data_IF_690747204275
#
_entry.id   IF_690747204275
#
_cell.length_a   1.000
_cell.length_b   1.000
_cell.length_c   1.000
_cell.angle_alpha   90.00
_cell.angle_beta   90.00
_cell.angle_gamma   90.00
#
_symmetry.space_group_name_H-M   'P 1'
#
loop_
_entity.id
_entity.type
_entity.pdbx_description
1 polymer ?
#
# COMPACT_ATOMS: atom_id res chain seq x y z
N UNK A 1 -24.42 29.54 -49.45
CA UNK A 1 -23.35 30.44 -48.51
C UNK A 1 -23.00 29.37 -48.17
N UNK A 2 -21.62 29.05 -48.13
CA UNK A 2 -20.19 28.69 -47.56
C UNK A 2 -20.52 28.03 -46.21
N UNK A 3 -19.69 26.73 -45.99
CA UNK A 3 -18.72 26.64 -45.25
C UNK A 3 -18.12 26.28 -43.63
N UNK A 4 -17.93 25.56 -42.84
CA UNK A 4 -17.08 24.54 -43.45
C UNK A 4 -16.83 23.61 -42.12
N UNK A 5 -15.91 22.55 -42.03
CA UNK A 5 -15.81 21.72 -41.29
C UNK A 5 -14.14 22.01 -40.76
N UNK A 6 -13.40 21.91 -39.58
CA UNK A 6 -12.41 21.77 -39.54
C UNK A 6 -11.93 21.34 -38.14
N UNK A 7 -11.68 19.51 -38.04
CA UNK A 7 -11.12 19.27 -37.00
C UNK A 7 -9.68 20.05 -36.53
N UNK A 8 -9.27 20.59 -35.07
CA UNK A 8 -8.02 20.59 -34.60
C UNK A 8 -7.52 19.64 -34.18
N UNK A 9 -6.25 18.61 -35.11
CA UNK A 9 -4.88 18.17 -34.42
C UNK A 9 -4.15 19.18 -34.05
N UNK A 10 -3.12 19.43 -33.37
CA UNK A 10 -2.27 20.00 -33.06
C UNK A 10 -1.61 18.83 -31.78
N UNK A 11 -0.56 18.27 -32.16
CA UNK A 11 1.07 18.28 -33.21
C UNK A 11 1.68 18.55 -32.12
N UNK A 12 2.66 17.49 -31.95
CA UNK A 12 4.47 17.55 -30.88
C UNK A 12 5.02 18.20 -31.13
N UNK A 13 5.60 18.87 -29.99
CA UNK A 13 6.97 19.76 -29.86
C UNK A 13 8.08 18.48 -30.18
N UNK A 14 8.50 19.12 -31.21
CA UNK A 14 10.33 18.39 -31.37
C UNK A 14 11.15 19.77 -31.33
N UNK A 15 11.89 19.81 -30.25
CA UNK A 15 13.03 21.10 -30.24
C UNK A 15 14.19 21.17 -31.14
N UNK A 16 13.97 22.03 -32.28
CA UNK A 16 15.28 21.99 -33.06
C UNK A 16 16.26 22.72 -32.23
N UNK A 17 17.21 21.93 -32.87
CA UNK A 17 18.76 21.91 -32.39
C UNK A 17 19.51 22.93 -33.43
N UNK A 18 20.24 24.03 -33.17
CA UNK A 18 20.27 25.06 -34.26
C UNK A 18 21.61 24.45 -34.48
N UNK A 19 22.42 24.53 -35.79
CA UNK A 19 23.78 24.12 -36.12
C UNK A 19 24.49 25.78 -36.13
N UNK A 20 25.37 26.25 -35.83
CA UNK A 20 26.57 27.14 -35.74
C UNK A 20 27.65 26.64 -36.64
N UNK A 21 27.55 26.76 -37.56
CA UNK A 21 29.00 26.14 -38.43
C UNK A 21 30.37 27.27 -38.14
N UNK A 22 31.18 27.10 -37.78
CA UNK A 22 32.41 27.84 -38.13
C UNK A 22 33.78 26.90 -38.12
N UNK A 23 34.52 27.23 -39.60
CA UNK A 23 35.53 26.57 -40.00
C UNK A 23 36.93 27.33 -39.56
N UNK A 24 37.51 25.90 -38.59
CA UNK A 24 38.82 26.06 -38.95
C UNK A 24 39.94 25.31 -37.85
N UNK A 25 40.74 24.32 -38.63
CA UNK A 25 41.95 23.55 -37.97
C UNK A 25 41.58 22.52 -37.42
N UNK A 26 42.34 21.61 -37.92
CA UNK A 26 42.49 20.09 -37.35
C UNK A 26 42.99 19.84 -36.30
N UNK A 27 42.86 19.36 -35.36
CA UNK A 27 43.31 18.14 -34.08
C UNK A 27 42.50 16.80 -34.02
N UNK A 28 42.79 16.05 -34.95
CA UNK A 28 42.60 14.28 -34.84
C UNK A 28 42.66 13.95 -33.23
N UNK A 29 41.62 14.13 -32.24
CA UNK A 29 40.98 13.18 -31.34
C UNK A 29 40.27 12.46 -31.61
N UNK A 30 40.68 11.57 -31.57
CA UNK A 30 39.24 10.51 -31.63
C UNK A 30 38.23 10.31 -30.87
N UNK A 31 37.38 11.38 -30.87
CA UNK A 31 36.37 10.81 -29.98
C UNK A 31 35.18 9.40 -30.02
N UNK A 32 34.92 9.05 -28.94
CA UNK A 32 34.37 7.69 -29.11
C UNK A 32 32.93 8.27 -29.55
N UNK A 33 32.93 7.96 -30.79
CA UNK A 33 31.30 7.33 -31.11
C UNK A 33 30.40 6.92 -29.92
N UNK A 34 29.75 7.81 -29.18
CA UNK A 34 28.98 7.55 -28.26
C UNK A 34 27.50 6.52 -29.25
N UNK A 35 27.95 5.24 -28.80
CA UNK A 35 26.97 3.67 -29.62
C UNK A 35 25.66 4.68 -28.98
N UNK A 36 24.97 5.03 -29.53
CA UNK A 36 23.36 5.13 -29.30
C UNK A 36 22.80 3.25 -28.95
N UNK A 37 22.77 3.19 -27.28
CA UNK A 37 22.51 2.56 -26.75
C UNK A 37 21.29 1.65 -27.33
N UNK A 38 21.39 0.46 -28.53
CA UNK A 38 20.14 0.02 -28.49
C UNK A 38 19.25 -0.04 -27.56
N UNK A 39 18.22 0.06 -27.67
CA UNK A 39 16.66 -0.17 -26.54
C UNK A 39 17.08 -1.58 -26.08
N UNK A 40 17.56 -2.06 -24.92
CA UNK A 40 17.38 -3.75 -24.68
C UNK A 40 16.10 -4.03 -24.59
N UNK A 41 15.98 -5.26 -25.51
CA UNK A 41 14.87 -5.85 -25.96
C UNK A 41 14.16 -6.38 -24.68
N UNK A 42 13.23 -6.08 -24.01
CA UNK A 42 12.67 -6.72 -23.00
C UNK A 42 12.44 -7.85 -23.12
N UNK A 43 12.49 -8.86 -21.57
CA UNK A 43 12.44 -10.54 -21.67
C UNK A 43 11.37 -10.75 -22.06
N UNK A 44 11.16 -11.79 -22.40
CA UNK A 44 10.02 -12.52 -23.25
C UNK A 44 8.84 -12.53 -22.04
N UNK A 45 9.26 -12.74 -20.28
CA UNK A 45 8.94 -13.15 -19.36
C UNK A 45 7.94 -11.58 -19.25
N UNK A 46 8.76 -10.61 -19.06
CA UNK A 46 8.17 -9.37 -18.52
C UNK A 46 7.26 -8.71 -19.54
N UNK A 47 7.20 -9.20 -20.94
CA UNK A 47 5.88 -8.79 -22.47
C UNK A 47 5.10 -9.62 -22.19
N UNK A 48 5.30 -10.74 -21.84
CA UNK A 48 4.21 -11.50 -21.56
C UNK A 48 3.38 -11.04 -20.25
N UNK A 49 3.90 -10.88 -19.08
CA UNK A 49 3.46 -10.29 -17.85
C UNK A 49 2.84 -9.07 -18.26
N UNK A 50 3.24 -8.30 -18.92
CA UNK A 50 2.38 -7.08 -19.45
C UNK A 50 1.62 -7.15 -20.20
N UNK A 51 1.20 -8.19 -21.15
CA UNK A 51 0.42 -8.28 -22.12
C UNK A 51 -1.11 -9.11 -21.04
N UNK A 52 -0.87 -9.68 -19.93
CA UNK A 52 -1.64 -10.33 -19.34
C UNK A 52 -2.29 -9.34 -18.37
N UNK A 53 -1.41 -8.50 -17.52
CA UNK A 53 -1.86 -7.58 -16.60
C UNK A 53 -3.14 -6.53 -16.69
N UNK A 54 -2.60 -6.08 -17.92
CA UNK A 54 -3.40 -5.12 -18.98
C UNK A 54 -5.51 -5.15 -18.55
N UNK A 55 -5.29 -6.56 -18.52
CA UNK A 55 -6.80 -6.90 -18.80
C UNK A 55 -6.92 -7.93 -17.07
N UNK A 56 -8.42 -7.12 -16.75
CA UNK A 56 -8.75 -8.04 -15.56
C UNK A 56 -9.02 -9.86 -15.64
N UNK A 57 -9.79 -9.80 -16.58
CA UNK A 57 -9.72 -11.65 -16.95
C UNK A 57 -8.79 -12.49 -17.07
N UNK A 58 -7.23 -11.79 -17.23
CA UNK A 58 -6.21 -12.22 -17.54
C UNK A 58 -5.30 -11.97 -16.20
N UNK A 59 -5.72 -11.10 -15.15
CA UNK A 59 -5.03 -11.19 -13.76
C UNK A 59 -4.32 -12.57 -13.15
N UNK A 60 -4.82 -13.06 -13.20
CA UNK A 60 -4.49 -14.40 -12.24
C UNK A 60 -3.12 -15.07 -13.06
N UNK A 61 -3.58 -14.82 -14.55
CA UNK A 61 -2.31 -15.07 -15.44
C UNK A 61 -1.10 -14.56 -14.90
N UNK A 62 -1.01 -13.75 -15.07
CA UNK A 62 -0.31 -12.11 -14.50
C UNK A 62 0.36 -12.57 -13.27
N UNK A 63 -0.12 -13.26 -12.33
CA UNK A 63 0.26 -13.07 -11.09
C UNK A 63 1.22 -14.95 -11.58
N UNK A 64 0.35 -15.71 -12.20
CA UNK A 64 0.84 -17.03 -12.69
C UNK A 64 2.76 -16.43 -13.24
N UNK A 65 2.39 -15.80 -14.24
CA UNK A 65 3.61 -15.58 -15.22
C UNK A 65 4.46 -15.04 -14.11
N UNK A 66 4.47 -13.87 -13.12
CA UNK A 66 5.54 -13.33 -12.42
C UNK A 66 6.15 -14.33 -11.31
N UNK A 67 4.78 -15.32 -10.96
CA UNK A 67 5.77 -16.23 -9.69
C UNK A 67 6.74 -17.28 -10.07
N UNK A 68 5.90 -17.53 -11.54
CA UNK A 68 7.04 -18.53 -12.41
C UNK A 68 8.07 -18.33 -12.91
N UNK A 69 7.95 -17.10 -13.41
CA UNK A 69 9.16 -16.67 -14.10
C UNK A 69 9.67 -15.16 -14.07
N UNK A 70 9.30 -14.50 -12.57
CA UNK A 70 10.18 -13.13 -12.89
C UNK A 70 11.70 -13.74 -12.34
N UNK A 71 12.41 -14.71 -12.22
CA UNK A 71 13.77 -14.92 -12.17
C UNK A 71 14.25 -14.71 -13.54
N UNK A 72 13.23 -14.79 -15.11
CA UNK A 72 14.05 -14.62 -16.16
C UNK A 72 13.67 -12.83 -16.65
N UNK A 73 13.58 -11.92 -15.47
CA UNK A 73 13.51 -10.72 -15.60
C UNK A 73 14.80 -9.98 -15.25
N UNK A 74 14.96 -8.73 -16.16
CA UNK A 74 16.01 -7.88 -15.24
C UNK A 74 15.51 -7.56 -14.02
N UNK A 75 16.39 -7.16 -12.94
CA UNK A 75 15.85 -6.67 -11.93
C UNK A 75 15.06 -5.20 -12.06
N UNK A 76 15.10 -4.24 -13.03
CA UNK A 76 14.07 -3.24 -13.26
C UNK A 76 13.07 -3.70 -13.84
N UNK A 77 13.00 -4.73 -15.01
CA UNK A 77 11.72 -5.28 -14.94
C UNK A 77 10.83 -5.82 -14.12
N UNK A 78 11.61 -6.88 -13.36
CA UNK A 78 11.05 -7.53 -11.35
C UNK A 78 10.17 -6.39 -10.82
N UNK A 79 11.25 -5.58 -11.04
CA UNK A 79 10.43 -4.28 -10.25
C UNK A 79 9.40 -3.27 -10.67
N UNK A 80 9.45 -3.41 -11.99
CA UNK A 80 8.28 -2.62 -12.80
C UNK A 80 6.83 -3.45 -12.46
N UNK A 81 7.53 -4.94 -12.98
CA UNK A 81 6.05 -6.17 -12.60
C UNK A 81 5.66 -6.29 -11.58
N UNK A 82 6.37 -6.15 -10.48
CA UNK A 82 5.69 -6.15 -8.92
C UNK A 82 4.82 -4.65 -8.87
N UNK A 83 5.08 -3.86 -9.29
CA UNK A 83 4.66 -2.84 -9.16
C UNK A 83 3.07 -2.69 -10.01
N UNK A 84 3.22 -2.97 -11.12
CA UNK A 84 2.12 -2.85 -12.05
C UNK A 84 1.18 -3.92 -11.48
N UNK A 85 1.32 -5.69 -11.35
CA UNK A 85 0.29 -6.37 -10.40
C UNK A 85 -0.22 -6.19 -9.63
N UNK A 86 0.15 -5.13 -8.69
CA UNK A 86 -0.04 -4.55 -7.07
C UNK A 86 -1.20 -3.12 -7.77
N UNK A 87 -1.08 -2.23 -8.46
CA UNK A 87 -1.36 -1.33 -8.79
C UNK A 87 -2.85 -2.43 -9.37
N UNK A 88 -2.45 -3.46 -10.58
CA UNK A 88 -3.74 -3.76 -11.02
C UNK A 88 -4.59 -4.49 -10.37
N UNK A 89 -4.13 -5.34 -9.32
CA UNK A 89 -5.14 -6.08 -8.21
C UNK A 89 -6.11 -4.96 -7.54
N UNK A 90 -5.36 -3.46 -7.08
CA UNK A 90 -5.79 -2.69 -6.47
C UNK A 90 -7.10 -1.94 -7.23
N UNK A 91 -6.82 -1.62 -8.51
CA UNK A 91 -7.73 -1.26 -9.74
C UNK A 91 -9.09 -2.63 -9.66
N UNK A 92 -8.39 -3.64 -9.48
CA UNK A 92 -9.73 -4.16 -9.78
C UNK A 92 -10.31 -5.18 -8.26
N UNK A 93 -9.94 -4.56 -7.12
CA UNK A 93 -10.94 -4.81 -5.93
C UNK A 93 -11.96 -4.07 -6.12
N UNK A 94 -12.66 -2.89 -6.20
CA UNK A 94 -14.11 -2.86 -6.38
C UNK A 94 -14.85 -3.79 -7.36
N UNK A 95 -14.14 -4.09 -8.29
CA UNK A 95 -15.12 -5.42 -9.42
C UNK A 95 -15.07 -6.95 -8.35
N UNK A 96 -13.82 -6.86 -7.75
CA UNK A 96 -13.73 -7.91 -6.63
C UNK A 96 -14.85 -7.96 -6.15
N UNK A 97 -14.75 -7.31 -5.19
CA UNK A 97 -15.86 -6.94 -3.94
C UNK A 97 -17.61 -6.97 -4.40
N UNK A 98 -17.57 -6.44 -5.75
CA UNK A 98 -19.28 -6.27 -5.86
C UNK A 98 -19.60 -7.74 -6.54
N UNK A 99 -18.74 -8.29 -6.99
CA UNK A 99 -18.86 -10.11 -7.18
C UNK A 99 -18.89 -10.84 -5.91
N UNK A 100 -18.41 -10.72 -4.83
CA UNK A 100 -18.83 -11.45 -3.54
C UNK A 100 -20.01 -11.10 -3.02
N UNK A 101 -20.47 -9.73 -3.59
CA UNK A 101 -21.15 -8.73 -2.42
C UNK A 101 -22.46 -9.41 -2.78
N UNK A 102 -23.18 -10.20 -3.23
CA UNK A 102 -24.24 -10.82 -4.10
C UNK A 102 -25.08 -11.64 -2.67
N UNK A 103 -26.03 -11.46 -2.40
CA UNK A 103 -27.14 -11.81 -1.42
C UNK A 103 -26.84 -13.46 -1.34
N UNK A 104 -26.96 -14.16 -2.50
CA UNK A 104 -26.73 -15.43 -2.73
C UNK A 104 -25.45 -15.63 -2.61
N UNK A 105 -24.28 -15.15 -3.24
CA UNK A 105 -22.41 -15.68 -2.47
C UNK A 105 -22.54 -15.30 -0.64
N UNK A 106 -23.13 -14.43 -0.14
CA UNK A 106 -23.14 -13.99 0.92
C UNK A 106 -23.69 -14.77 1.30
N UNK A 107 -24.82 -15.46 1.43
CA UNK A 107 -25.35 -16.56 1.96
C UNK A 107 -24.80 -18.15 1.76
N UNK A 108 -24.35 -18.08 0.65
CA UNK A 108 -23.83 -19.88 0.83
C UNK A 108 -21.74 -19.65 1.71
N UNK A 109 -21.23 -18.38 1.92
CA UNK A 109 -20.06 -18.59 2.51
C UNK A 109 -20.05 -17.87 3.55
N UNK A 110 -21.63 -17.46 4.32
CA UNK A 110 -22.25 -17.28 5.85
C UNK A 110 -22.08 -18.80 6.43
N UNK A 111 -22.50 -19.56 5.76
CA UNK A 111 -23.15 -20.99 5.91
C UNK A 111 -22.20 -21.97 6.48
N UNK A 112 -20.77 -21.77 6.12
CA UNK A 112 -19.78 -22.73 5.74
C UNK A 112 -18.47 -22.06 6.66
N UNK A 113 -18.72 -20.54 6.97
CA UNK A 113 -17.00 -19.50 7.18
C UNK A 113 -17.12 -20.02 8.75
N UNK A 114 -15.44 -19.86 9.04
CA UNK A 114 -15.31 -19.57 10.30
C UNK A 114 -14.13 -18.77 10.57
N UNK A 115 -13.39 -17.96 11.32
CA UNK A 115 -12.63 -16.81 11.65
C UNK A 115 -11.51 -17.75 11.12
N UNK A 116 -10.83 -16.85 10.00
CA UNK A 116 -9.78 -16.79 9.52
C UNK A 116 -9.78 -17.60 7.78
N UNK A 117 -10.77 -17.97 7.65
CA UNK A 117 -10.77 -19.52 6.57
C UNK A 117 -10.56 -18.52 4.87
N UNK A 118 -9.66 -19.49 4.55
CA UNK A 118 -9.03 -19.10 3.17
C UNK A 118 -10.08 -19.29 2.24
N UNK A 119 -10.03 -18.50 0.93
CA UNK A 119 -10.73 -18.83 -0.64
C UNK A 119 -10.95 -19.84 -0.68
N UNK A 120 -9.78 -20.58 -0.66
CA UNK A 120 -9.63 -22.34 -1.16
C UNK A 120 -10.34 -23.06 -0.85
N UNK A 121 -10.56 -23.05 1.34
CA UNK A 121 -10.84 -23.76 1.96
C UNK A 121 -12.61 -23.29 2.01
N UNK A 122 -12.90 -22.18 2.02
CA UNK A 122 -14.57 -21.53 1.79
C UNK A 122 -15.02 -22.48 0.08
N UNK A 123 -13.83 -22.38 -0.97
CA UNK A 123 -14.27 -23.16 -1.94
C UNK A 123 -14.29 -24.47 -1.65
N UNK A 124 -13.49 -24.90 -1.58
CA UNK A 124 -14.24 -26.56 -1.02
C UNK A 124 -15.17 -27.24 0.19
N UNK A 125 -16.11 -26.23 0.58
CA UNK A 125 -17.21 -26.38 1.28
C UNK A 125 -18.48 -25.48 1.12
N UNK A 126 -18.24 -24.91 0.36
CA UNK A 126 -19.70 -23.99 -0.89
C UNK A 126 -20.17 -25.58 -1.66
N UNK A 127 -21.19 -25.64 -1.65
CA UNK A 127 -22.03 -26.32 -3.08
C UNK A 127 -22.03 -25.81 -4.49
N UNK A 128 -22.72 -24.61 -4.35
CA UNK A 128 -23.04 -23.67 -5.25
C UNK A 128 -22.15 -23.35 -6.40
N UNK A 129 -22.40 -23.76 -7.65
CA UNK A 129 -21.28 -23.98 -8.68
C UNK A 129 -20.45 -22.24 -8.66
N UNK A 130 -21.72 -21.54 -8.64
CA UNK A 130 -21.47 -19.79 -9.00
C UNK A 130 -20.66 -19.51 -7.50
N UNK A 131 -20.60 -19.65 -6.68
CA UNK A 131 -20.12 -19.43 -5.73
C UNK A 131 -18.78 -19.66 -5.16
N UNK A 132 -18.48 -20.95 -5.70
CA UNK A 132 -17.21 -21.58 -6.23
C UNK A 132 -16.26 -21.48 -7.41
N UNK A 133 -16.56 -20.57 -8.33
CA UNK A 133 -15.87 -19.96 -9.47
C UNK A 133 -15.32 -18.53 -8.83
N UNK A 134 -16.44 -17.79 -7.91
CA UNK A 134 -16.20 -16.61 -7.93
C UNK A 134 -14.61 -16.19 -6.31
N UNK A 135 -15.13 -18.02 -5.45
CA UNK A 135 -14.05 -18.14 -4.18
C UNK A 135 -12.53 -18.81 -5.66
N UNK A 136 -12.81 -19.10 -6.48
CA UNK A 136 -11.37 -20.13 -7.61
C UNK A 136 -10.80 -18.51 -8.24
N UNK A 137 -11.73 -18.13 -8.66
CA UNK A 137 -10.81 -16.92 -9.51
C UNK A 137 -10.48 -15.17 -8.64
N UNK A 138 -10.96 -15.19 -7.55
CA UNK A 138 -10.48 -14.38 -6.87
C UNK A 138 -8.95 -14.76 -5.69
N UNK A 139 -9.16 -15.99 -5.08
CA UNK A 139 -7.89 -16.68 -5.11
C UNK A 139 -7.13 -17.20 -6.04
N UNK A 140 -7.22 -17.48 -7.06
CA UNK A 140 -6.05 -17.47 -8.17
C UNK A 140 -5.35 -15.79 -8.57
N UNK A 141 -5.97 -14.84 -7.70
CA UNK A 141 -5.50 -13.86 -8.41
C UNK A 141 -4.54 -12.84 -6.96
N UNK A 142 -4.51 -13.83 -5.63
CA UNK A 142 -4.14 -13.82 -4.47
C UNK A 142 -4.96 -12.73 -3.61
N UNK A 143 -6.39 -12.49 -3.53
CA UNK A 143 -7.05 -12.21 -2.77
C UNK A 143 -7.59 -13.14 -1.41
N UNK A 144 -7.56 -12.47 -0.46
CA UNK A 144 -7.80 -13.18 0.18
C UNK A 144 -8.92 -12.84 0.92
N UNK A 145 -10.01 -14.17 1.69
CA UNK A 145 -11.20 -14.03 1.99
C UNK A 145 -11.12 -13.13 3.30
N UNK A 146 -12.05 -11.90 3.87
CA UNK A 146 -11.99 -11.37 4.57
C UNK A 146 -13.39 -11.43 5.50
N UNK A 147 -14.02 -11.57 6.50
CA UNK A 147 -15.34 -10.88 7.35
C UNK A 147 -15.21 -9.79 7.99
N UNK A 148 -16.15 -8.76 7.78
CA UNK A 148 -16.27 -8.04 9.08
C UNK A 148 -17.65 -6.96 8.60
N UNK A 149 -18.46 -6.34 9.63
CA UNK A 149 -19.71 -5.76 9.72
C UNK A 149 -20.44 -6.37 9.04
N UNK A 150 -20.49 -7.71 9.37
CA UNK A 150 -21.50 -8.84 8.84
C UNK A 150 -21.34 -9.53 7.38
N UNK A 151 -20.53 -9.08 6.15
CA UNK A 151 -20.18 -8.93 5.14
C UNK A 151 -19.05 -10.05 4.89
N UNK A 152 -18.89 -10.64 4.10
CA UNK A 152 -17.96 -11.27 3.54
C UNK A 152 -16.55 -10.53 2.00
N UNK A 153 -15.73 -10.24 2.56
CA UNK A 153 -15.03 -9.43 0.94
C UNK A 153 -13.56 -9.61 0.60
N UNK A 154 -13.34 -9.89 -0.34
CA UNK A 154 -11.79 -9.72 -0.92
C UNK A 154 -10.41 -8.75 -0.48
N UNK A 155 -9.86 -8.99 0.30
CA UNK A 155 -8.85 -7.95 0.11
C UNK A 155 -7.59 -8.56 -0.76
N UNK A 156 -6.35 -7.71 -1.15
CA UNK A 156 -4.83 -8.10 -1.12
C UNK A 156 -4.29 -9.03 -0.55
N UNK A 157 -4.04 -10.05 -0.58
CA UNK A 157 -3.10 -11.46 0.31
C UNK A 157 -1.52 -10.66 -0.07
N UNK A 158 -1.23 -9.34 0.82
CA UNK A 158 0.22 -8.64 0.49
C UNK A 158 1.39 -9.79 1.17
N UNK A 159 1.29 -11.19 1.88
CA UNK A 159 2.20 -12.06 1.95
C UNK A 159 1.97 -12.72 1.11
N UNK A 160 1.58 -12.59 -0.21
CA UNK A 160 2.09 -13.37 -1.50
C UNK A 160 2.76 -12.72 -1.88
N UNK A 161 3.20 -11.53 -2.05
CA UNK A 161 3.88 -10.71 -2.47
C UNK A 161 5.20 -10.94 -1.87
N UNK A 162 5.67 -11.68 -0.74
CA UNK A 162 6.94 -11.83 0.21
C UNK A 162 8.19 -12.72 -0.89
N UNK A 163 7.28 -13.35 -1.87
CA UNK A 163 8.32 -14.54 -2.77
C UNK A 163 8.67 -13.24 -3.78
N UNK A 164 8.08 -12.30 -4.12
CA UNK A 164 8.95 -11.54 -4.89
C UNK A 164 10.17 -10.87 -4.60
N UNK A 165 10.53 -10.61 -2.77
CA UNK A 165 11.20 -10.14 -2.20
C UNK A 165 13.00 -10.27 -3.19
N UNK A 166 13.51 -11.06 -3.07
CA UNK A 166 14.80 -11.48 -3.91
C UNK A 166 15.03 -10.65 -5.40
N UNK A 167 13.87 -10.17 -5.86
CA UNK A 167 14.01 -10.02 -7.04
C UNK A 167 13.48 -8.30 -7.50
N UNK A 168 13.19 -7.72 -6.04
CA UNK A 168 13.36 -6.15 -6.34
C UNK A 168 13.63 -5.55 -5.21
N UNK A 169 13.90 -4.54 -5.39
CA UNK A 169 14.23 -2.88 -4.83
C UNK A 169 14.47 -2.90 -3.44
N UNK A 170 14.97 -2.40 -2.55
CA UNK A 170 15.24 -2.33 -0.82
C UNK A 170 14.08 -1.92 -0.57
N UNK A 171 13.37 -0.61 -1.26
CA UNK A 171 12.22 0.36 -1.15
C UNK A 171 10.85 -0.59 -0.99
N UNK A 172 11.05 -1.79 -2.52
CA UNK A 172 9.73 -2.27 -2.65
C UNK A 172 9.56 -3.89 -1.67
N UNK A 173 11.33 -3.84 -1.42
CA UNK A 173 10.97 -5.27 -0.26
C UNK A 173 10.26 -4.68 1.10
N UNK A 174 10.41 -3.39 1.66
CA UNK A 174 10.26 -2.65 2.93
C UNK A 174 8.93 -2.73 2.63
N UNK A 175 8.44 -2.12 1.65
CA UNK A 175 6.91 -1.80 1.44
C UNK A 175 6.19 -3.02 1.45
N UNK A 176 6.72 -4.53 1.10
CA UNK A 176 6.11 -5.63 1.00
C UNK A 176 5.64 -6.17 2.58
N UNK A 177 6.97 -5.74 3.29
CA UNK A 177 6.87 -6.39 4.61
C UNK A 177 5.84 -5.13 5.53
N UNK A 178 5.68 -3.82 5.07
CA UNK A 178 4.77 -2.83 5.66
C UNK A 178 3.64 -3.45 5.46
N UNK A 179 3.04 -3.55 4.21
CA UNK A 179 1.23 -3.69 3.75
C UNK A 179 1.55 -5.47 4.08
N UNK A 180 2.17 -5.98 4.15
CA UNK A 180 2.01 -8.05 4.46
C UNK A 180 1.45 -8.03 6.07
N UNK A 181 2.44 -7.25 6.85
CA UNK A 181 1.94 -6.86 8.23
C UNK A 181 0.60 -6.72 8.75
N UNK A 182 -0.02 -5.55 8.01
CA UNK A 182 -1.06 -4.52 7.75
C UNK A 182 -2.41 -5.74 7.34
N UNK A 183 -2.13 -6.09 6.27
CA UNK A 183 -2.98 -7.59 5.77
C UNK A 183 -3.01 -8.81 6.58
N UNK A 184 -1.99 -8.85 7.29
CA UNK A 184 -2.34 -10.56 8.21
C UNK A 184 -2.62 -10.49 9.70
N UNK A 185 -2.52 -9.29 10.15
CA UNK A 185 -3.20 -8.30 11.14
C UNK A 185 -3.63 -6.90 10.96
N UNK A 186 -5.03 -6.64 10.86
CA UNK A 186 -4.74 -5.16 10.58
C UNK A 186 -5.26 -4.88 11.47
N UNK A 187 -5.03 -3.36 11.77
CA UNK A 187 -4.90 -2.44 12.67
C UNK A 187 -6.49 -1.81 13.32
N UNK A 188 -7.43 -1.90 12.07
CA UNK A 188 -8.39 -1.82 12.77
C UNK A 188 -9.70 -2.34 11.81
N UNK A 189 -10.71 -2.60 12.44
CA UNK A 189 -11.70 -3.20 11.55
C UNK A 189 -13.56 -3.00 12.22
N UNK A 190 -14.26 -2.32 11.26
CA UNK A 190 -15.26 -2.02 11.63
C UNK A 190 -15.07 -0.42 12.44
N UNK A 191 -13.82 0.11 12.72
CA UNK A 191 -13.97 1.21 13.57
C UNK A 191 -13.45 0.48 15.25
N UNK A 192 -13.12 -0.80 15.36
CA UNK A 192 -12.14 -1.09 16.16
C UNK A 192 -10.99 -1.75 16.03
N UNK A 193 -10.09 -0.85 16.85
CA UNK A 193 -8.59 -1.21 17.07
C UNK A 193 -8.87 -3.14 17.26
N UNK A 194 -7.54 -3.45 16.51
CA UNK A 194 -7.63 -5.25 16.59
C UNK A 194 -6.41 -5.04 17.13
N UNK A 195 -5.62 -4.17 17.37
CA UNK A 195 -4.23 -4.46 18.13
C UNK A 195 -4.47 -3.79 19.44
N UNK A 196 -3.22 -3.50 20.22
CA UNK A 196 -2.98 -2.54 21.38
C UNK A 196 -2.24 -1.19 20.75
N UNK A 197 -2.24 -0.07 21.40
CA UNK A 197 -1.95 0.56 21.60
C UNK A 197 -0.70 0.83 21.08
N UNK A 198 0.08 -0.24 21.36
CA UNK A 198 1.98 -0.58 21.72
C UNK A 198 2.68 -0.85 20.28
N UNK A 199 0.89 -1.22 19.32
CA UNK A 199 1.56 -1.97 17.78
C UNK A 199 1.37 -0.89 17.08
N UNK A 200 -0.11 -0.14 17.48
CA UNK A 200 -0.47 1.47 16.50
C UNK A 200 1.20 1.93 16.13
N UNK A 201 1.15 2.43 17.57
CA UNK A 201 3.01 3.30 17.79
C UNK A 201 3.91 2.88 16.55
N UNK A 202 4.32 1.21 17.13
CA UNK A 202 5.27 0.39 16.10
C UNK A 202 5.32 0.63 14.86
N UNK A 203 3.78 0.40 14.20
CA UNK A 203 3.39 0.42 12.96
C UNK A 203 3.77 2.11 12.65
N UNK A 204 3.11 3.17 13.33
CA UNK A 204 3.25 4.36 12.69
C UNK A 204 4.78 4.90 12.86
N UNK A 205 5.86 4.21 13.53
CA UNK A 205 7.15 4.20 13.47
C UNK A 205 7.76 3.74 11.94
N UNK A 206 7.15 2.57 11.78
CA UNK A 206 7.38 1.82 10.94
C UNK A 206 7.44 2.79 9.38
N UNK A 207 6.10 2.92 9.20
CA UNK A 207 5.96 3.65 8.58
C UNK A 207 6.84 5.03 7.93
N UNK A 208 7.17 5.87 9.43
CA UNK A 208 7.73 7.26 9.52
C UNK A 208 9.31 6.73 9.26
N UNK A 209 9.88 5.38 9.46
CA UNK A 209 11.19 5.42 8.56
C UNK A 209 11.35 5.27 7.70
N UNK A 210 10.12 4.42 6.94
CA UNK A 210 10.09 3.93 5.43
C UNK A 210 10.18 5.43 4.72
N UNK A 211 9.17 6.45 5.31
CA UNK A 211 8.99 7.38 4.42
C UNK A 211 10.41 8.69 4.51
N UNK A 212 11.40 8.41 5.94
CA UNK A 212 12.91 8.72 5.82
C UNK A 212 13.64 8.15 4.92
N UNK A 213 13.77 6.86 5.12
CA UNK A 213 14.65 5.90 4.45
C UNK A 213 14.31 6.27 2.96
N UNK A 214 13.21 5.82 2.10
CA UNK A 214 12.89 5.56 0.95
C UNK A 214 12.26 6.74 0.26
N UNK A 215 12.57 8.35 0.68
CA UNK A 215 12.07 9.24 -0.24
C UNK A 215 11.19 9.22 -1.22
N UNK A 216 12.42 8.65 -2.17
CA UNK A 216 12.08 8.28 -3.74
C UNK A 216 11.10 7.04 -4.01
N UNK A 217 10.48 6.49 -3.44
CA UNK A 217 9.98 5.22 -3.77
C UNK A 217 9.00 5.26 -4.07
N UNK A 218 8.55 4.60 -5.41
CA UNK A 218 7.11 4.32 -6.18
C UNK A 218 6.31 4.38 -4.74
N UNK A 219 6.35 3.69 -3.84
CA UNK A 219 5.60 3.66 -2.65
C UNK A 219 5.62 4.63 -1.68
N UNK A 220 6.39 5.68 -1.48
CA UNK A 220 5.81 6.78 -0.78
C UNK A 220 4.59 7.49 -0.37
N UNK A 221 3.51 7.94 -1.44
CA UNK A 221 2.84 7.91 -1.40
C UNK A 221 1.59 7.24 -0.51
N UNK A 222 1.41 6.47 -1.06
CA UNK A 222 0.72 4.67 -0.50
C UNK A 222 1.22 4.83 1.01
N UNK A 223 2.45 4.63 1.74
CA UNK A 223 2.84 4.61 2.83
C UNK A 223 2.33 5.60 3.40
N UNK A 224 2.77 6.84 3.18
CA UNK A 224 2.08 8.29 3.68
C UNK A 224 0.64 8.00 4.57
N UNK A 225 0.14 7.61 3.12
CA UNK A 225 -1.47 7.22 3.83
C UNK A 225 -1.89 6.28 4.76
N UNK A 226 -0.64 5.65 4.74
CA UNK A 226 -1.05 4.56 5.72
C UNK A 226 -0.22 5.14 7.18
N UNK A 227 0.38 5.96 6.80
CA UNK A 227 1.33 6.35 7.94
C UNK A 227 0.22 7.47 8.69
N UNK A 228 -0.71 8.26 7.68
CA UNK A 228 -1.53 9.48 8.41
C UNK A 228 -3.03 8.54 9.19
N UNK A 229 -3.35 7.34 8.60
CA UNK A 229 -4.02 6.41 9.29
C UNK A 229 -3.63 5.58 10.77
N UNK A 230 -2.22 5.55 10.87
CA UNK A 230 -1.28 4.92 12.16
C UNK A 230 -1.76 6.11 12.83
N UNK A 231 -1.13 7.62 12.17
CA UNK A 231 -1.55 8.44 13.36
C UNK A 231 -2.97 8.97 13.99
N UNK A 232 -3.56 8.82 13.29
CA UNK A 232 -5.01 9.04 13.11
C UNK A 232 -5.74 8.03 14.45
N UNK A 233 -5.32 6.91 14.58
CA UNK A 233 -5.31 6.08 15.12
C UNK A 233 -4.35 6.47 16.54
N UNK A 234 -3.31 6.48 16.48
CA UNK A 234 -2.43 6.71 18.04
C UNK A 234 -2.90 8.26 18.68
N UNK A 235 -3.38 9.41 17.82
CA UNK A 235 -4.31 10.64 18.59
C UNK A 235 -4.92 10.64 18.29
N UNK A 236 -6.35 9.67 17.65
CA UNK A 236 -7.78 10.00 17.98
C UNK A 236 -8.19 8.95 18.42
N UNK A 237 -7.60 7.40 18.66
CA UNK A 237 -8.85 6.48 18.57
C UNK A 237 -9.58 6.12 17.27
N UNK A 238 -10.22 5.47 17.59
CA UNK A 238 -11.46 4.44 16.72
C UNK A 238 -12.88 4.90 17.44
N UNK A 239 -13.33 4.68 16.61
CA UNK A 239 -15.15 5.18 17.14
C UNK A 239 -15.50 3.93 17.69
N UNK A 240 -14.86 2.79 18.18
CA UNK A 240 -15.19 2.05 19.25
C UNK A 240 -13.94 1.50 20.23
N UNK A 241 -12.78 1.94 19.71
CA UNK A 241 -11.60 2.18 20.62
C UNK A 241 -11.17 3.51 21.13
N UNK A 242 -12.07 4.24 21.97
CA UNK A 242 -11.94 5.93 22.30
C UNK A 242 -10.34 5.73 22.87
N UNK A 243 -9.49 6.99 22.49
CA UNK A 243 -8.48 7.12 23.43
C UNK A 243 -8.79 7.81 24.67
N UNK A 244 -10.16 8.80 24.22
CA UNK A 244 -10.35 9.31 25.75
C UNK A 244 -11.93 8.86 26.00
N UNK A 245 -12.39 8.76 27.00
CA UNK A 245 -13.74 8.71 27.54
C UNK A 245 -14.66 9.72 27.39
N UNK A 246 -15.88 9.09 27.13
CA UNK A 246 -16.70 10.49 25.89
C UNK A 246 -17.44 10.62 27.77
N UNK A 247 -17.37 10.56 28.39
CA UNK A 247 -18.31 10.78 29.85
C UNK A 247 -16.99 12.14 30.54
N UNK A 248 -15.93 11.34 30.87
CA UNK A 248 -14.94 11.89 31.72
C UNK A 248 -13.59 12.50 31.35
N UNK A 249 -13.54 12.20 29.53
CA UNK A 249 -12.58 12.91 28.91
C UNK A 249 -11.30 12.65 28.62
N UNK A 250 -11.16 11.47 30.32
CA UNK A 250 -9.75 11.02 30.52
C UNK A 250 -9.59 10.02 29.50
N UNK A 251 -7.70 10.10 29.29
CA UNK A 251 -7.38 9.20 28.44
C UNK A 251 -7.52 7.79 28.91
N UNK A 252 -7.66 6.78 28.19
CA UNK A 252 -7.46 5.51 27.98
C UNK A 252 -5.46 5.33 28.93
N UNK A 253 -6.10 4.72 29.96
CA UNK A 253 -5.01 3.98 30.98
C UNK A 253 -4.21 3.25 30.24
N UNK A 254 -4.44 2.18 29.40
CA UNK A 254 -4.14 0.86 28.27
C UNK A 254 -3.10 1.97 26.93
N UNK A 255 -3.65 3.68 26.51
CA UNK A 255 -2.98 4.04 25.96
C UNK A 255 -1.98 4.34 26.22
N UNK A 256 -1.79 5.58 27.28
CA UNK A 256 -0.59 6.70 28.35
C UNK A 256 0.39 5.21 28.97
N UNK A 257 0.25 4.07 29.45
CA UNK A 257 1.21 3.31 29.63
C UNK A 257 1.48 2.40 28.02
N UNK A 258 1.38 2.50 27.25
CA UNK A 258 1.52 2.49 25.95
C UNK A 258 2.49 3.33 25.35
N UNK A 259 2.15 4.53 25.35
CA UNK A 259 2.79 5.49 24.74
C UNK A 259 4.04 6.07 25.54
N UNK A 260 4.10 6.10 27.13
CA UNK A 260 4.87 6.31 28.34
C UNK A 260 6.02 4.77 27.73
N UNK A 261 5.66 3.49 27.45
CA UNK A 261 7.07 2.74 27.00
C UNK A 261 7.44 2.87 25.89
N UNK A 262 6.77 3.11 24.54
CA UNK A 262 7.11 3.21 23.52
C UNK A 262 8.08 4.46 23.88
N UNK A 263 8.06 5.68 24.09
CA UNK A 263 9.30 6.65 24.49
C UNK A 263 10.52 6.20 25.46
N UNK A 264 9.98 5.45 26.58
CA UNK A 264 11.24 4.76 27.34
C UNK A 264 12.13 4.03 26.26
N UNK A 265 11.52 3.48 25.35
CA UNK A 265 12.14 1.82 24.76
C UNK A 265 13.16 2.66 23.47
N UNK A 266 12.38 4.11 22.78
CA UNK A 266 13.33 4.73 22.21
C UNK A 266 14.83 5.95 22.58
N UNK A 267 14.49 6.36 23.79
CA UNK A 267 15.47 7.33 24.38
C UNK A 267 15.81 8.48 23.53
N UNK A 268 16.02 8.93 24.61
CA UNK A 268 16.37 10.55 24.11
C UNK A 268 17.21 10.99 21.99
N UNK A 269 17.88 10.24 21.98
CA UNK A 269 18.19 10.52 20.45
C UNK A 269 17.53 10.07 19.33
N UNK A 270 16.57 8.95 19.62
CA UNK A 270 15.43 8.30 18.45
C UNK A 270 14.01 9.06 18.86
N UNK A 271 13.86 10.12 19.96
CA UNK A 271 12.48 10.86 20.10
C UNK A 271 13.22 12.33 19.20
N UNK A 272 14.11 12.62 19.41
CA UNK A 272 14.81 13.76 18.62
C UNK A 272 15.42 13.44 17.12
N UNK A 273 14.89 12.25 16.59
CA UNK A 273 15.13 11.85 15.31
C UNK A 273 14.12 11.62 14.54
N UNK A 274 12.74 11.89 15.27
CA UNK A 274 11.60 11.14 15.40
C UNK A 274 10.30 12.43 15.12
N UNK A 275 9.93 12.72 14.31
CA UNK A 275 8.78 13.76 14.65
C UNK A 275 7.02 13.32 15.26
N UNK A 276 6.71 12.03 15.22
CA UNK A 276 5.86 10.85 15.16
C UNK A 276 6.74 10.90 17.15
N UNK A 277 7.48 10.39 17.53
CA UNK A 277 7.94 9.90 19.01
C UNK A 277 7.75 11.79 20.26
N UNK A 278 8.29 12.95 19.19
CA UNK A 278 9.09 13.95 19.84
C UNK A 278 6.92 14.78 19.52
N UNK A 279 5.94 14.60 18.69
CA UNK A 279 4.69 14.56 18.93
C UNK A 279 4.60 14.06 19.92
N UNK A 280 4.74 12.62 20.23
CA UNK A 280 3.84 12.19 21.41
C UNK A 280 4.48 12.34 23.02
N UNK A 281 5.49 12.65 22.81
CA UNK A 281 6.12 13.23 24.23
C UNK A 281 5.75 14.23 24.63
N UNK A 282 5.14 15.33 23.70
CA UNK A 282 4.76 16.58 23.54
C UNK A 282 3.08 16.44 24.21
N UNK A 283 2.60 15.43 23.63
CA UNK A 283 0.92 15.01 23.96
C UNK A 283 1.24 14.68 25.35
N UNK A 284 2.06 14.11 25.84
CA UNK A 284 2.28 13.08 26.74
C UNK A 284 2.18 14.26 28.21
N UNK A 285 2.82 14.80 27.61
CA UNK A 285 3.80 16.13 28.59
C UNK A 285 2.41 17.21 28.65
N UNK A 286 1.38 18.08 27.86
CA UNK A 286 0.34 17.99 27.63
C UNK A 286 -0.49 17.67 28.50
N UNK A 287 -0.96 16.08 28.65
CA UNK A 287 -2.09 15.60 29.10
C UNK A 287 -1.83 15.82 30.55
N UNK A 288 -0.18 15.24 31.01
CA UNK A 288 -0.15 15.41 32.34
C UNK A 288 -0.34 16.98 32.88
N UNK A 289 -0.20 17.81 32.71
CA UNK A 289 -0.40 19.18 32.64
C UNK A 289 -1.75 19.73 32.78
N UNK A 290 -3.10 18.80 32.28
CA UNK A 290 -4.34 19.11 31.94
C UNK A 290 -5.02 18.11 33.01
N UNK A 291 -4.13 17.07 33.84
CA UNK A 291 -4.95 16.58 34.69
C UNK A 291 -5.02 15.05 33.79
N UNK A 292 -4.74 14.62 32.46
CA UNK A 292 -4.88 13.43 31.89
C UNK A 292 -6.10 13.76 30.66
N UNK A 293 -6.96 14.87 30.62
CA UNK A 293 -8.15 15.03 30.23
C UNK A 293 -8.26 16.05 28.75
N UNK A 294 -9.22 15.21 27.78
CA UNK A 294 -8.84 16.36 26.69
C UNK A 294 -10.03 17.43 27.32
N UNK A 295 -8.44 18.42 27.82
CA UNK A 295 -9.20 20.01 27.23
C UNK A 295 -9.13 20.31 26.23
N UNK A 296 -9.34 21.85 26.23
CA UNK A 296 -9.23 22.44 25.15
C UNK A 296 -7.93 22.85 24.60
N UNK A 297 -6.77 22.87 25.24
CA UNK A 297 -5.40 22.78 24.81
C UNK A 297 -5.25 21.73 24.39
N UNK A 298 -5.72 20.16 24.91
CA UNK A 298 -5.41 18.99 23.93
C UNK A 298 -6.27 19.22 23.32
N UNK A 299 -7.26 19.28 22.93
CA UNK A 299 -7.69 19.00 21.46
C UNK A 299 -7.37 20.33 20.63
N UNK A 300 -6.78 21.46 20.98
CA UNK A 300 -6.05 22.28 19.56
C UNK A 300 -4.61 21.48 18.65
N UNK A 301 -4.13 20.77 20.59
CA UNK A 301 -3.08 19.87 19.96
C UNK A 301 -3.27 19.37 18.62
N UNK A 302 -4.08 18.20 19.30
CA UNK A 302 -5.07 16.84 18.44
C UNK A 302 -5.50 17.62 17.27
N UNK A 303 -5.69 18.90 16.81
CA UNK A 303 -6.24 19.59 15.41
C UNK A 303 -4.70 19.93 14.94
N UNK A 304 -3.67 20.36 15.30
CA UNK A 304 -2.74 20.61 14.50
C UNK A 304 -1.34 19.58 13.97
N UNK A 305 -1.81 18.24 14.15
CA UNK A 305 -1.19 17.07 13.82
C UNK A 305 -1.78 16.41 12.57
#
# INVERSE_FOLDING_TARGET
>A
MKQTNLLKTIAAVLGSILFLTSAGLAVFGAFPQRTEAAAAKSSAAFSLFEQRVKKPSSLSLAQATLVNRIGEMTPAEANLAVLHLENALKAYLPAATKRMNTPAIQKDIKSIYTSGMSMVLARSKVKQFQTRIVLQDLSAMDYKLESGGGRFYPVIQYKSFKVFKPYVTRDLQAYIELMAAESEQPSAVNGTLLIDWYKVAERALQYEEFLKTYKTSNRTAAVKEAFEVAKMYLFHGTKNTLLFDNKTQVMSEKAAIAYENTLSEAGPEQIEASTLLTQLEEFLVLLEKNGDKKTQAVNNFLKSI
#
